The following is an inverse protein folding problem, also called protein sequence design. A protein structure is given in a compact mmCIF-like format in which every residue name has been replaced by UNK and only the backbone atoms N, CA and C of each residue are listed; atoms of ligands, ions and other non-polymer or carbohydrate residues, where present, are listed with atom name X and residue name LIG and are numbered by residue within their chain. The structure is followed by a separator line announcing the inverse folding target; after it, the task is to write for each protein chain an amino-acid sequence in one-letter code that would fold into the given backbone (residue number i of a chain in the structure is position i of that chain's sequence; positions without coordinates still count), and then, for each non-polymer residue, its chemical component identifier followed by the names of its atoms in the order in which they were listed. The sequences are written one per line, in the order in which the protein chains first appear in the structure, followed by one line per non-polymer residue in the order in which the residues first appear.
data_IF_439105917148
#
_entry.id   IF_439105917148
#
_cell.length_a   1.000
_cell.length_b   1.000
_cell.length_c   1.000
_cell.angle_alpha   90.00
_cell.angle_beta   90.00
_cell.angle_gamma   90.00
#
_symmetry.space_group_name_H-M   'P 1'
#
loop_
_entity.id
_entity.type
_entity.pdbx_description
1 polymer ?
#
# COMPACT_ATOMS: atom_id res chain seq x y z
N UNK A 1 5.50 -18.80 8.28
CA UNK A 1 6.06 -17.12 7.97
C UNK A 1 6.75 -16.87 6.95
N UNK A 2 7.73 -17.50 6.50
CA UNK A 2 8.61 -17.33 5.58
C UNK A 2 8.08 -17.54 3.99
N UNK A 3 6.90 -18.64 3.99
CA UNK A 3 6.50 -18.45 2.89
C UNK A 3 5.89 -17.37 2.20
N UNK A 4 5.29 -16.80 3.29
CA UNK A 4 4.64 -15.18 3.00
C UNK A 4 5.86 -13.93 2.52
N UNK A 5 6.86 -14.26 3.40
CA UNK A 5 8.16 -13.02 3.30
C UNK A 5 8.75 -13.70 2.01
N UNK A 6 8.63 -14.97 1.12
CA UNK A 6 9.36 -14.86 0.32
C UNK A 6 7.71 -14.78 -1.08
N UNK A 7 6.83 -15.23 -1.15
CA UNK A 7 6.20 -14.66 -1.90
C UNK A 7 5.97 -12.78 -1.83
N UNK A 8 6.13 -12.22 -0.85
CA UNK A 8 6.45 -10.61 -1.10
C UNK A 8 7.88 -10.31 -2.11
N UNK A 9 8.86 -10.81 -1.42
CA UNK A 9 10.28 -10.44 -2.08
C UNK A 9 9.85 -11.02 -3.59
N UNK A 10 9.45 -12.44 -4.14
CA UNK A 10 9.56 -12.82 -5.54
C UNK A 10 8.51 -11.25 -6.57
N UNK A 11 7.33 -11.11 -5.39
CA UNK A 11 6.59 -10.23 -6.35
C UNK A 11 7.17 -8.75 -6.36
N UNK A 12 7.65 -8.21 -5.92
CA UNK A 12 9.10 -7.42 -6.14
C UNK A 12 9.89 -7.42 -6.85
N UNK A 13 10.44 -8.55 -7.15
CA UNK A 13 11.62 -8.39 -7.61
C UNK A 13 10.63 -8.38 -9.08
N UNK A 14 9.66 -9.16 -9.30
CA UNK A 14 9.05 -9.41 -10.52
C UNK A 14 8.53 -7.94 -11.36
N UNK A 15 8.04 -7.49 -10.25
CA UNK A 15 7.81 -5.99 -10.68
C UNK A 15 8.74 -4.84 -11.21
N UNK A 16 10.21 -5.24 -10.24
CA UNK A 16 11.64 -4.25 -10.63
C UNK A 16 11.93 -5.02 -12.28
N UNK A 17 11.71 -6.18 -12.49
CA UNK A 17 12.01 -6.60 -13.79
C UNK A 17 11.17 -6.33 -15.18
N UNK A 18 10.27 -5.54 -14.92
CA UNK A 18 8.99 -4.92 -15.94
C UNK A 18 9.41 -3.92 -16.31
N UNK A 19 10.38 -3.20 -15.55
CA UNK A 19 10.77 -1.63 -15.21
C UNK A 19 12.12 -1.33 -16.09
N UNK A 20 13.28 -1.89 -16.53
CA UNK A 20 14.69 -2.21 -16.58
C UNK A 20 14.60 -1.96 -17.92
N UNK A 21 13.60 -2.63 -19.16
CA UNK A 21 13.93 -2.37 -20.59
C UNK A 21 13.52 -1.12 -21.03
N UNK A 22 13.50 0.22 -20.82
CA UNK A 22 12.90 1.26 -21.13
C UNK A 22 14.47 2.00 -20.62
N UNK A 23 15.77 1.84 -21.77
CA UNK A 23 16.75 2.51 -21.38
C UNK A 23 17.63 2.50 -22.69
N UNK A 24 16.98 2.55 -23.92
CA UNK A 24 17.71 2.74 -25.15
C UNK A 24 17.33 3.84 -26.42
N UNK A 25 17.89 4.31 -26.62
CA UNK A 25 17.37 5.30 -28.29
C UNK A 25 16.67 6.77 -28.12
N UNK A 26 17.35 7.95 -28.14
CA UNK A 26 17.35 8.72 -29.62
C UNK A 26 16.02 9.79 -30.03
N UNK A 27 16.19 11.02 -29.97
CA UNK A 27 15.43 12.20 -30.00
C UNK A 27 15.62 12.36 -31.55
N UNK A 28 14.42 13.29 -31.85
CA UNK A 28 14.49 14.04 -33.50
C UNK A 28 13.91 15.36 -33.00
N UNK A 29 14.52 16.45 -33.99
CA UNK A 29 13.97 17.86 -33.60
C UNK A 29 12.93 17.76 -34.66
N UNK A 30 12.30 19.39 -34.13
CA UNK A 30 11.65 20.42 -35.08
C UNK A 30 9.77 20.58 -34.86
N UNK A 31 9.49 21.46 -34.22
CA UNK A 31 8.04 22.24 -35.32
C UNK A 31 7.27 22.32 -35.44
N UNK A 32 5.96 21.93 -35.11
CA UNK A 32 4.91 23.17 -35.12
C UNK A 32 3.81 23.26 -33.77
N UNK A 33 3.27 24.17 -33.93
CA UNK A 33 2.02 24.06 -32.87
C UNK A 33 2.41 24.28 -31.09
N UNK A 34 2.13 25.51 -30.91
CA UNK A 34 2.31 26.03 -29.47
C UNK A 34 1.55 25.36 -28.50
N UNK A 35 0.54 24.38 -28.80
CA UNK A 35 -0.24 23.71 -27.77
C UNK A 35 0.42 22.20 -27.40
N UNK A 36 0.74 21.90 -28.48
CA UNK A 36 2.00 20.76 -28.86
C UNK A 36 2.79 20.72 -27.90
N UNK A 37 3.44 22.24 -28.09
CA UNK A 37 4.87 22.45 -27.35
C UNK A 37 4.45 22.39 -26.04
N UNK A 38 3.16 22.82 -25.12
CA UNK A 38 2.62 23.07 -23.63
C UNK A 38 2.66 21.62 -23.44
N UNK A 39 2.14 21.01 -23.97
CA UNK A 39 1.52 19.17 -23.57
C UNK A 39 3.22 18.50 -23.66
N UNK A 40 4.10 18.69 -24.36
CA UNK A 40 5.11 18.29 -24.33
C UNK A 40 6.01 18.79 -22.76
N UNK A 41 6.13 19.80 -22.91
CA UNK A 41 6.45 20.63 -21.72
C UNK A 41 5.79 19.93 -20.33
N UNK A 42 4.67 19.94 -20.00
CA UNK A 42 3.86 19.36 -18.95
C UNK A 42 4.42 17.94 -19.30
N UNK A 43 4.28 17.23 -19.90
CA UNK A 43 5.00 15.68 -20.05
C UNK A 43 6.42 15.84 -19.51
N UNK A 44 7.35 16.64 -19.77
CA UNK A 44 8.47 16.82 -19.10
C UNK A 44 8.57 16.75 -17.41
N UNK A 45 7.72 17.78 -17.32
CA UNK A 45 7.50 17.83 -15.88
C UNK A 45 6.75 16.94 -14.94
N UNK A 46 6.15 15.84 -15.49
CA UNK A 46 6.08 14.78 -14.96
C UNK A 46 6.44 13.68 -14.56
N UNK A 47 7.07 13.29 -13.59
CA UNK A 47 7.68 12.44 -13.41
C UNK A 47 7.14 10.94 -13.20
N UNK A 48 7.00 10.17 -14.61
CA UNK A 48 6.26 8.88 -14.97
C UNK A 48 6.97 7.88 -13.98
N UNK A 49 8.31 7.93 -13.72
CA UNK A 49 8.76 6.78 -12.90
C UNK A 49 8.83 6.66 -11.27
N UNK A 50 7.99 6.05 -10.37
CA UNK A 50 7.69 6.16 -9.09
C UNK A 50 9.44 5.73 -8.16
N UNK A 51 9.46 6.65 -7.53
CA UNK A 51 10.76 6.04 -6.55
C UNK A 51 10.21 5.69 -5.17
N UNK A 52 11.07 4.44 -4.85
CA UNK A 52 10.70 3.96 -3.23
C UNK A 52 10.32 4.65 -2.30
N UNK A 53 10.94 6.06 -2.52
CA UNK A 53 10.19 7.38 -1.65
C UNK A 53 8.42 7.29 -1.76
N UNK A 54 8.14 7.04 -2.68
CA UNK A 54 6.64 7.40 -3.00
C UNK A 54 5.69 6.21 -2.77
N UNK A 55 5.98 4.88 -2.34
CA UNK A 55 5.41 3.60 -1.75
C UNK A 55 5.76 3.37 -1.07
N UNK A 56 4.91 3.14 -0.05
CA UNK A 56 5.35 2.23 1.64
C UNK A 56 4.25 1.52 1.61
N UNK A 57 4.28 -0.21 1.41
CA UNK A 57 3.93 -0.99 2.12
C UNK A 57 3.64 -0.85 3.88
N UNK A 58 2.87 -0.68 4.32
CA UNK A 58 2.69 -0.80 5.82
C UNK A 58 1.71 -1.30 6.13
N UNK A 59 1.68 -2.23 7.13
CA UNK A 59 0.04 -3.32 7.59
C UNK A 59 -0.63 -2.37 8.28
N UNK A 60 -1.32 -1.37 7.71
CA UNK A 60 -2.65 -0.69 8.63
C UNK A 60 -3.45 -1.10 9.50
N UNK A 61 -4.22 -2.00 9.77
CA UNK A 61 -5.41 -2.43 10.35
C UNK A 61 -5.40 -3.29 10.20
N UNK A 62 -6.12 -4.53 11.19
CA UNK A 62 -6.97 -5.56 10.83
C UNK A 62 -8.57 -5.69 10.77
N UNK A 63 -8.94 -6.33 10.07
CA UNK A 63 -10.42 -6.02 9.83
C UNK A 63 -11.12 -7.55 10.29
N UNK A 64 -12.67 -7.31 11.14
CA UNK A 64 -13.36 -8.72 11.39
C UNK A 64 -12.98 -8.97 12.71
N UNK A 65 -13.55 -10.33 12.95
CA UNK A 65 -12.94 -10.83 14.30
C UNK A 65 -11.78 -11.90 14.49
N UNK A 66 -11.33 -11.13 15.86
CA UNK A 66 -9.55 -12.40 15.78
C UNK A 66 -10.06 -13.66 15.60
N UNK A 67 -9.40 -14.30 14.71
CA UNK A 67 -9.19 -15.82 14.98
C UNK A 67 -9.38 -17.01 16.21
N UNK A 68 -10.59 -17.15 16.00
CA UNK A 68 -11.18 -18.27 17.35
C UNK A 68 -10.76 -17.52 18.71
N UNK A 69 -12.64 -16.82 18.26
CA UNK A 69 -12.46 -15.79 19.45
C UNK A 69 -13.01 -16.80 20.84
N UNK A 70 -12.98 -16.52 22.49
CA UNK A 70 -13.25 -17.48 23.42
C UNK A 70 -14.23 -16.70 24.33
N UNK A 71 -13.81 -15.31 24.37
CA UNK A 71 -14.20 -14.99 25.83
C UNK A 71 -14.39 -13.40 25.21
N UNK A 72 -15.28 -12.90 26.00
CA UNK A 72 -15.87 -11.03 25.75
C UNK A 72 -16.00 -10.74 26.97
N UNK A 73 -15.89 -9.29 26.82
CA UNK A 73 -16.11 -8.47 28.62
C UNK A 73 -16.59 -7.03 28.00
N UNK A 74 -17.60 -6.86 27.95
CA UNK A 74 -18.14 -5.25 27.88
C UNK A 74 -18.19 -4.33 28.89
N UNK A 75 -17.64 -3.30 28.91
CA UNK A 75 -17.72 -2.19 29.48
C UNK A 75 -18.98 -0.79 29.34
N UNK A 76 -20.21 -1.12 29.85
CA UNK A 76 -21.50 0.20 29.48
C UNK A 76 -21.08 1.49 30.10
N UNK A 77 -19.97 2.15 30.76
CA UNK A 77 -19.91 3.55 30.72
C UNK A 77 -18.76 4.14 29.54
N UNK A 78 -17.58 3.00 29.61
CA UNK A 78 -16.60 3.52 28.20
C UNK A 78 -17.62 3.09 26.73
N UNK A 79 -18.27 2.32 27.10
CA UNK A 79 -19.32 2.03 25.71
C UNK A 79 -17.83 0.60 25.32
N UNK A 80 -16.91 -0.05 25.50
CA UNK A 80 -15.87 -0.67 24.75
C UNK A 80 -16.27 -1.70 25.39
N UNK A 81 -16.12 -2.89 23.76
CA UNK A 81 -16.03 -4.47 23.84
C UNK A 81 -14.54 -4.89 23.80
N UNK A 82 -14.05 -5.87 24.75
CA UNK A 82 -12.66 -6.41 24.77
C UNK A 82 -13.27 -8.38 24.65
N UNK A 83 -12.70 -8.56 23.09
CA UNK A 83 -12.45 -10.03 22.79
C UNK A 83 -11.10 -10.41 22.90
N UNK A 84 -11.62 -11.51 23.80
CA UNK A 84 -10.20 -12.19 23.61
C UNK A 84 -9.89 -13.98 22.86
N UNK A 85 -8.89 -13.78 21.98
CA UNK A 85 -8.77 -15.36 21.36
C UNK A 85 -8.11 -15.85 21.52
N UNK A 86 -8.30 -17.04 21.16
CA UNK A 86 -7.40 -18.34 21.86
C UNK A 86 -5.78 -18.73 21.79
N UNK A 87 -5.00 -17.47 20.67
CA UNK A 87 -3.82 -17.14 20.89
C UNK A 87 -3.27 -16.50 21.73
N UNK A 88 -4.22 -16.21 22.62
CA UNK A 88 -3.90 -14.67 23.74
C UNK A 88 -3.86 -13.75 23.41
N UNK A 89 -4.22 -13.33 22.17
CA UNK A 89 -4.11 -12.17 21.97
C UNK A 89 -5.96 -11.00 22.63
N UNK A 90 -5.98 -9.65 22.59
CA UNK A 90 -6.90 -9.49 23.23
C UNK A 90 -6.96 -8.23 22.00
N UNK A 91 -8.90 -7.86 21.43
CA UNK A 91 -9.23 -6.79 20.86
C UNK A 91 -10.19 -5.89 21.17
N UNK A 92 -9.77 -4.20 21.64
CA UNK A 92 -10.48 -3.57 22.09
C UNK A 92 -11.51 -3.08 21.03
N UNK A 93 -12.79 -3.20 20.91
CA UNK A 93 -13.74 -2.45 20.27
C UNK A 93 -14.70 -1.13 20.60
N UNK A 94 -14.68 -0.10 20.18
CA UNK A 94 -15.44 1.14 20.71
C UNK A 94 -16.36 1.62 19.96
N UNK A 95 -16.66 3.08 19.51
CA UNK A 95 -16.78 4.07 18.78
C UNK A 95 -16.51 3.40 17.46
N UNK A 96 -17.07 4.06 16.33
CA UNK A 96 -16.02 4.54 14.75
C UNK A 96 -14.65 4.82 15.53
N UNK A 97 -13.45 4.40 14.93
CA UNK A 97 -12.35 4.97 15.13
C UNK A 97 -11.70 4.72 15.88
N UNK A 98 -12.29 3.81 16.83
CA UNK A 98 -11.59 3.14 18.26
C UNK A 98 -11.20 1.49 18.12
N UNK A 99 -10.04 1.39 17.82
CA UNK A 99 -9.46 -0.13 18.03
C UNK A 99 -8.32 -0.44 18.14
#
# INVERSE_FOLDING_TARGET
MERARRRLASAIDGLRAQFTDADSQEGPSSSSDGAASTIAKIHSMVKERLEDSDCRLSKIIRHGFPDGPRCMAFDPVQKLCAIGAARGCVRLLGQAGVE
#
